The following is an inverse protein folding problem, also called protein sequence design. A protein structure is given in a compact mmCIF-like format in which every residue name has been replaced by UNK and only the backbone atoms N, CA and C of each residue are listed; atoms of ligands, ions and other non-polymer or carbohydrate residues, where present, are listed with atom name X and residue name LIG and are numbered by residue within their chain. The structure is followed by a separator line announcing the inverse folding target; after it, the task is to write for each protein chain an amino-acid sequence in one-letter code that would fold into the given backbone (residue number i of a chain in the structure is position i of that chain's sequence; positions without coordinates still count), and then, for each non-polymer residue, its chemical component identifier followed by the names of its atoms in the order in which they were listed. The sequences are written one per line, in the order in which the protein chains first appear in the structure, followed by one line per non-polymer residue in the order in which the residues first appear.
data_IF_453534206958
#
_entry.id   IF_453534206958
#
_cell.length_a   1.000
_cell.length_b   1.000
_cell.length_c   1.000
_cell.angle_alpha   90.00
_cell.angle_beta   90.00
_cell.angle_gamma   90.00
#
_symmetry.space_group_name_H-M   'P 1'
#
loop_
_entity.id
_entity.type
_entity.pdbx_description
1 polymer ?
#
# COMPACT_ATOMS: atom_id res chain seq x y z
N UNK A 1 15.38 -32.48 22.38
CA UNK A 1 14.65 -31.37 22.69
C UNK A 1 14.32 -30.68 21.45
N UNK A 2 13.58 -30.78 19.95
CA UNK A 2 13.55 -30.24 18.85
C UNK A 2 13.37 -28.55 19.15
N UNK A 3 14.56 -27.75 18.47
CA UNK A 3 14.37 -26.53 18.14
C UNK A 3 13.89 -26.67 16.70
N UNK A 4 12.71 -26.25 17.01
CA UNK A 4 11.68 -25.64 15.27
C UNK A 4 13.00 -24.55 14.97
N UNK A 5 13.75 -24.27 14.38
CA UNK A 5 14.78 -23.38 13.72
C UNK A 5 13.76 -22.40 12.81
N UNK A 6 13.99 -21.40 13.92
CA UNK A 6 12.93 -20.37 12.95
C UNK A 6 13.42 -20.04 11.67
N UNK A 7 12.60 -20.64 10.62
CA UNK A 7 12.69 -20.26 9.45
C UNK A 7 11.90 -19.33 9.20
N UNK A 8 11.20 -18.52 10.36
CA UNK A 8 10.02 -17.28 9.72
C UNK A 8 11.62 -16.46 8.79
N UNK A 9 12.07 -16.70 7.47
CA UNK A 9 13.06 -16.25 6.98
C UNK A 9 13.61 -14.94 6.61
N UNK A 10 14.81 -14.74 6.58
CA UNK A 10 15.59 -13.63 6.17
C UNK A 10 14.68 -12.91 5.33
N UNK A 11 14.66 -13.73 3.85
CA UNK A 11 13.36 -13.06 3.34
C UNK A 11 12.15 -12.41 3.67
N UNK A 12 11.09 -13.23 4.46
CA UNK A 12 10.64 -12.32 5.91
C UNK A 12 10.72 -11.08 6.10
N UNK A 13 11.90 -11.05 6.58
CA UNK A 13 12.36 -9.87 7.10
C UNK A 13 12.77 -8.34 6.19
N UNK A 14 13.47 -9.07 4.93
CA UNK A 14 13.86 -8.60 3.73
C UNK A 14 12.56 -7.62 3.53
N UNK A 15 11.58 -8.55 3.21
CA UNK A 15 10.18 -7.82 2.61
C UNK A 15 10.12 -6.85 3.40
N UNK A 16 9.84 -6.54 4.65
CA UNK A 16 9.58 -5.09 5.72
C UNK A 16 10.58 -4.38 5.49
N UNK A 17 11.63 -4.65 5.17
CA UNK A 17 12.60 -3.72 4.96
C UNK A 17 12.81 -3.04 3.65
N UNK A 18 12.10 -3.71 2.24
CA UNK A 18 12.22 -2.93 1.11
C UNK A 18 11.08 -2.46 1.03
N UNK A 19 11.55 -1.27 1.09
CA UNK A 19 10.62 0.15 0.58
C UNK A 19 10.43 -0.09 -1.07
N UNK A 20 9.02 -0.31 -1.43
CA UNK A 20 9.17 0.21 -2.82
C UNK A 20 8.51 0.99 -3.77
N UNK A 21 8.21 1.66 -4.72
CA UNK A 21 7.13 2.48 -5.40
C UNK A 21 6.37 1.38 -6.26
N UNK A 22 5.20 1.71 -6.54
CA UNK A 22 4.56 0.67 -7.24
C UNK A 22 3.28 1.53 -7.72
N UNK A 23 2.84 1.44 -9.04
CA UNK A 23 1.74 2.65 -9.94
C UNK A 23 0.20 1.79 -9.94
N UNK A 24 -0.17 2.46 -9.84
CA UNK A 24 -1.58 1.71 -9.79
C UNK A 24 -2.65 2.71 -10.38
N UNK A 25 -2.90 2.25 -11.75
CA UNK A 25 -3.88 2.80 -12.17
C UNK A 25 -5.67 2.65 -11.84
N UNK A 26 -5.91 4.10 -11.46
CA UNK A 26 -7.21 4.08 -11.06
C UNK A 26 -8.51 5.16 -12.12
N UNK A 27 -10.00 4.32 -12.48
CA UNK A 27 -10.86 5.09 -12.63
C UNK A 27 -10.63 6.59 -12.51
N UNK A 28 -11.17 7.54 -13.54
CA UNK A 28 -11.18 8.87 -12.53
C UNK A 28 -11.85 9.07 -11.73
N UNK A 29 -13.20 8.26 -11.65
CA UNK A 29 -14.24 8.01 -10.19
C UNK A 29 -13.41 7.18 -9.28
N UNK A 30 -12.75 6.60 -9.33
CA UNK A 30 -12.25 6.07 -7.99
C UNK A 30 -11.21 6.52 -7.60
N UNK A 31 -10.17 7.38 -8.56
CA UNK A 31 -9.13 8.48 -8.17
C UNK A 31 -10.12 9.64 -7.30
N UNK A 32 -11.17 10.08 -7.91
CA UNK A 32 -11.74 11.41 -7.51
C UNK A 32 -12.58 10.85 -5.94
N UNK A 33 -12.97 9.66 -5.63
CA UNK A 33 -13.21 9.12 -4.57
C UNK A 33 -11.91 9.09 -3.31
N UNK A 34 -11.19 8.26 -4.10
CA UNK A 34 -9.73 8.95 -3.27
C UNK A 34 -8.88 10.15 -2.90
N UNK A 35 -9.19 10.63 -3.89
CA UNK A 35 -8.52 12.13 -3.72
C UNK A 35 -9.90 13.39 -3.24
N UNK A 36 -10.64 13.77 -4.04
CA UNK A 36 -11.68 14.23 -4.25
C UNK A 36 -13.46 14.43 -3.06
N UNK A 37 -13.31 13.05 -2.58
CA UNK A 37 -14.19 12.88 -1.42
C UNK A 37 -13.63 13.34 -0.43
N UNK A 38 -14.18 14.71 -0.16
CA UNK A 38 -14.04 15.18 1.66
C UNK A 38 -12.77 14.47 2.39
N UNK A 39 -11.36 13.70 0.98
CA UNK A 39 -10.03 13.97 2.44
C UNK A 39 -9.63 13.10 3.31
N UNK A 40 -10.79 11.96 3.88
CA UNK A 40 -10.34 10.94 4.92
C UNK A 40 -9.42 9.97 4.04
N UNK A 41 -9.71 9.68 2.75
CA UNK A 41 -9.07 7.97 2.60
C UNK A 41 -8.09 8.09 2.31
N UNK A 42 -7.40 8.84 1.68
CA UNK A 42 -6.33 8.56 1.92
C UNK A 42 -4.64 8.62 3.05
N UNK A 43 -5.17 9.53 3.86
CA UNK A 43 -4.86 9.28 5.12
C UNK A 43 -4.96 8.12 6.06
N UNK A 44 -6.47 7.56 5.72
CA UNK A 44 -6.91 6.13 6.37
C UNK A 44 -5.92 5.00 6.03
N UNK A 45 -6.03 5.41 4.43
CA UNK A 45 -5.37 4.48 3.86
C UNK A 45 -3.49 4.31 4.48
N UNK A 46 -2.75 5.14 4.31
CA UNK A 46 -1.98 5.45 4.32
C UNK A 46 -1.60 5.15 5.94
N UNK A 47 -2.45 5.12 6.74
CA UNK A 47 -2.21 4.89 8.30
C UNK A 47 -2.46 3.29 8.45
N UNK A 48 -3.43 2.89 7.74
CA UNK A 48 -4.20 1.57 8.26
C UNK A 48 -3.48 0.35 7.51
N UNK A 49 -2.71 0.87 6.53
CA UNK A 49 -2.07 -0.03 5.58
C UNK A 49 -0.54 0.12 6.15
N UNK A 50 -0.13 0.92 6.69
CA UNK A 50 1.30 1.19 6.93
C UNK A 50 2.10 1.15 5.84
N UNK A 51 1.15 2.54 4.82
CA UNK A 51 2.32 2.65 3.52
C UNK A 51 3.09 4.04 4.19
N UNK A 52 4.10 4.00 3.24
CA UNK A 52 5.52 5.86 3.56
C UNK A 52 4.31 6.97 3.11
N UNK A 53 3.72 6.54 1.70
CA UNK A 53 3.27 7.87 0.74
C UNK A 53 2.57 7.33 0.16
N UNK A 54 1.82 8.02 -0.54
CA UNK A 54 0.97 8.03 -1.64
C UNK A 54 0.77 9.15 -2.65
N UNK A 55 0.97 9.19 -3.89
CA UNK A 55 1.47 10.55 -4.76
C UNK A 55 1.27 10.44 -6.11
N UNK A 56 0.29 11.21 -5.96
CA UNK A 56 -0.77 11.36 -7.30
C UNK A 56 0.01 11.40 -8.36
N UNK A 57 0.21 10.99 -9.95
CA UNK A 57 0.64 10.61 -10.92
C UNK A 57 -0.38 11.00 -11.92
N UNK A 58 -0.90 12.58 -12.29
CA UNK A 58 -1.68 12.57 -13.21
C UNK A 58 -3.35 12.50 -12.83
N UNK A 59 -3.80 12.04 -14.14
CA UNK A 59 -5.33 12.29 -13.86
C UNK A 59 -5.85 10.48 -13.83
N UNK A 60 -5.22 9.69 -13.97
CA UNK A 60 -5.58 7.72 -13.81
C UNK A 60 -4.65 7.46 -13.19
N UNK A 61 -3.64 7.94 -12.39
CA UNK A 61 -2.92 7.26 -11.70
C UNK A 61 -2.18 7.95 -10.14
N UNK A 62 -1.73 6.53 -9.24
CA UNK A 62 -1.39 6.93 -8.19
C UNK A 62 -0.31 6.29 -8.23
N UNK A 63 1.13 6.23 -6.98
CA UNK A 63 2.52 5.68 -6.66
C UNK A 63 1.97 5.55 -5.47
N UNK A 64 1.71 3.83 -4.80
CA UNK A 64 1.77 3.55 -3.56
C UNK A 64 3.78 3.97 -2.86
N UNK A 65 4.11 4.11 -2.04
CA UNK A 65 5.16 4.20 -1.58
C UNK A 65 5.04 3.25 -0.01
N UNK A 66 5.86 2.24 0.05
CA UNK A 66 5.68 1.16 0.90
C UNK A 66 6.51 0.18 0.89
N UNK A 67 6.24 -0.95 1.87
CA UNK A 67 7.16 -2.12 2.11
C UNK A 67 5.85 -3.19 1.12
N UNK A 68 6.62 -4.32 0.79
CA UNK A 68 5.38 -5.34 -0.23
C UNK A 68 3.80 -5.12 0.59
N UNK A 69 3.61 -5.68 1.98
CA UNK A 69 2.62 -5.83 2.54
C UNK A 69 2.04 -4.70 2.63
N UNK A 70 2.28 -3.39 3.03
CA UNK A 70 1.76 -2.16 2.80
C UNK A 70 0.81 -1.62 1.55
N UNK A 71 1.87 -2.19 0.52
CA UNK A 71 1.19 -1.41 -0.79
C UNK A 71 0.25 -2.72 -0.90
N UNK A 72 0.09 -4.36 -0.99
CA UNK A 72 -1.06 -5.14 -1.04
C UNK A 72 -2.64 -4.96 -0.05
N UNK A 73 -2.06 -4.44 0.96
CA UNK A 73 -3.09 -4.09 2.03
C UNK A 73 -3.78 -2.97 1.18
N UNK A 74 -2.85 -1.65 0.82
CA UNK A 74 -3.88 -0.63 0.72
C UNK A 74 -4.40 -1.15 -1.03
N UNK A 75 -3.81 -1.58 -1.85
CA UNK A 75 -4.78 -2.16 -3.37
C UNK A 75 -5.81 -3.17 -2.93
N UNK A 76 -5.95 -3.68 -1.68
CA UNK A 76 -7.19 -4.35 -1.51
C UNK A 76 -8.48 -3.32 -0.89
N UNK A 77 -7.48 -2.11 -0.10
CA UNK A 77 -8.49 -1.58 0.32
C UNK A 77 -9.32 -0.29 -0.58
N UNK A 78 -8.16 -0.05 -1.79
CA UNK A 78 -9.04 0.80 -3.12
C UNK A 78 -9.82 0.02 -3.80
N UNK A 79 -9.61 -1.32 -4.15
CA UNK A 79 -10.54 -1.96 -4.60
C UNK A 79 -12.12 -2.16 -4.06
N UNK A 80 -11.94 -1.60 -3.05
CA UNK A 80 -13.03 -1.94 -1.60
C UNK A 80 -14.28 -0.87 -2.02
N UNK A 81 -13.12 0.56 -2.55
CA UNK A 81 -14.39 1.92 -3.03
C UNK A 81 -14.85 2.16 -4.03
#
# INVERSE_FOLDING_TARGET
MAVAKDEISAEKCRSLLVIKKEFIHLSEDGLNKLVGGKAPHIKKIISEADLINIEEHGIDKIVLVGNKKAIDDAKKMIRLL
#
